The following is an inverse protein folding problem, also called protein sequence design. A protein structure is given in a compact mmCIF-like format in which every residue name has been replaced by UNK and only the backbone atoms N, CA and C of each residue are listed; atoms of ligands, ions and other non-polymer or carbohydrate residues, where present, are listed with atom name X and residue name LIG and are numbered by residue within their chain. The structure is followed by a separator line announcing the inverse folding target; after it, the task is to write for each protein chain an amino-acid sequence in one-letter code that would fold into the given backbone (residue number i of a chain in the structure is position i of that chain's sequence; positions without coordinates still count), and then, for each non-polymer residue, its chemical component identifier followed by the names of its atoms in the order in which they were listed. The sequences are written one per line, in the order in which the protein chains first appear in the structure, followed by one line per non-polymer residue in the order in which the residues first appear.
data_IF_047255093409
#
_entry.id   IF_047255093409
#
_cell.length_a   1.000
_cell.length_b   1.000
_cell.length_c   1.000
_cell.angle_alpha   90.00
_cell.angle_beta   90.00
_cell.angle_gamma   90.00
#
_symmetry.space_group_name_H-M   'P 1'
#
loop_
_entity.id
_entity.type
_entity.pdbx_description
1 polymer ?
#
# COMPACT_ATOMS: atom_id res chain seq x y z
N UNK A 1 -8.72 -1.72 16.75
CA UNK A 1 -7.80 -1.71 15.65
C UNK A 1 -7.54 -0.28 15.48
N UNK A 2 -6.29 0.02 15.90
CA UNK A 2 -6.06 1.73 15.63
C UNK A 2 -6.34 2.21 14.60
N UNK A 3 -6.22 3.17 14.10
CA UNK A 3 -7.03 3.75 12.72
C UNK A 3 -5.43 3.48 11.58
N UNK A 4 -5.10 3.91 11.90
CA UNK A 4 -3.39 3.57 11.38
C UNK A 4 -3.10 2.34 11.17
N UNK A 5 -3.07 1.19 12.03
CA UNK A 5 -3.01 0.11 11.66
C UNK A 5 -4.51 -0.62 10.61
N UNK A 6 -5.34 -0.06 10.61
CA UNK A 6 -6.22 -0.43 9.43
C UNK A 6 -5.86 0.34 8.20
N UNK A 7 -5.21 1.65 8.09
CA UNK A 7 -4.65 2.32 6.69
C UNK A 7 -3.68 1.40 6.04
N UNK A 8 -2.79 0.91 6.98
CA UNK A 8 -1.28 0.38 6.73
C UNK A 8 -1.68 -1.09 6.28
N UNK A 9 -2.87 -1.74 6.45
CA UNK A 9 -3.36 -3.16 6.03
C UNK A 9 -4.00 -2.64 4.94
N UNK A 10 -4.73 -1.54 4.54
CA UNK A 10 -5.55 -1.37 3.12
C UNK A 10 -4.23 -0.98 2.36
N UNK A 11 -3.87 -0.33 2.78
CA UNK A 11 -2.71 0.25 1.82
C UNK A 11 -1.74 -0.74 1.41
N UNK A 12 -1.43 -1.85 1.81
CA UNK A 12 -0.56 -2.94 1.42
C UNK A 12 -1.14 -3.85 0.40
N UNK A 13 -2.59 -4.55 0.93
CA UNK A 13 -3.31 -4.94 0.36
C UNK A 13 -3.59 -4.40 -1.02
N UNK A 14 -4.30 -3.22 -1.12
CA UNK A 14 -4.56 -2.72 -2.87
C UNK A 14 -3.15 -2.45 -3.18
N UNK A 15 -1.99 -2.40 -3.30
CA UNK A 15 -0.13 -2.15 -3.73
C UNK A 15 -0.16 -3.69 -4.33
N UNK A 16 -0.38 -4.95 -3.18
CA UNK A 16 0.00 -5.79 -3.55
C UNK A 16 -0.92 -6.47 -5.08
N UNK A 17 -2.19 -6.14 -4.80
CA UNK A 17 -3.77 -5.71 -5.78
C UNK A 17 -2.72 -5.20 -7.39
N UNK A 18 -2.43 -3.98 -7.39
CA UNK A 18 -1.79 -3.40 -8.12
C UNK A 18 -0.32 -3.93 -8.94
N UNK A 19 0.32 -4.92 -8.13
CA UNK A 19 1.20 -5.30 -8.16
C UNK A 19 0.77 -6.36 -9.54
N UNK A 20 0.53 -7.22 -8.61
CA UNK A 20 -0.53 -8.31 -9.83
C UNK A 20 -1.20 -7.55 -11.15
N UNK A 21 -1.90 -6.47 -11.15
CA UNK A 21 -2.71 -6.12 -12.09
C UNK A 21 -1.31 -5.60 -13.30
N UNK A 22 -0.41 -5.24 -12.78
CA UNK A 22 0.54 -4.41 -13.49
C UNK A 22 1.51 -5.78 -14.34
N UNK A 23 1.42 -7.04 -13.97
CA UNK A 23 1.93 -8.74 -14.29
C UNK A 23 2.85 -9.03 -13.86
N UNK A 24 3.54 -7.64 -12.63
CA UNK A 24 4.63 -8.15 -11.81
C UNK A 24 4.56 -9.18 -10.68
N UNK A 25 5.96 -9.93 -10.61
CA UNK A 25 5.91 -11.13 -9.99
C UNK A 25 6.34 -10.21 -8.15
N UNK A 26 5.75 -10.51 -7.18
CA UNK A 26 5.90 -10.38 -5.74
C UNK A 26 7.65 -10.30 -5.61
N UNK A 27 8.20 -11.59 -5.68
CA UNK A 27 9.33 -11.47 -6.11
C UNK A 27 10.77 -10.57 -6.40
N UNK A 28 9.92 -10.01 -7.43
CA UNK A 28 10.51 -8.77 -7.96
C UNK A 28 10.01 -7.81 -7.72
N UNK A 29 8.82 -7.27 -7.36
CA UNK A 29 8.75 -5.83 -6.58
C UNK A 29 8.89 -5.90 -4.93
N UNK A 30 9.45 -6.93 -4.53
CA UNK A 30 9.92 -7.31 -3.07
C UNK A 30 11.61 -6.94 -3.50
N UNK A 31 12.25 -6.90 -4.81
CA UNK A 31 13.37 -6.35 -5.10
C UNK A 31 13.98 -5.27 -5.22
N UNK A 32 12.73 -5.13 -5.83
CA UNK A 32 12.51 -3.75 -6.12
C UNK A 32 13.12 -2.35 -5.50
N UNK A 33 11.90 -2.78 -4.18
CA UNK A 33 11.60 -2.02 -2.99
C UNK A 33 12.21 -2.28 -2.36
N UNK A 34 12.53 -3.20 -1.68
CA UNK A 34 13.54 -3.35 -0.22
C UNK A 34 14.85 -4.02 -0.73
N UNK A 35 15.47 -4.23 -1.66
CA UNK A 35 16.83 -4.22 -2.06
C UNK A 35 17.26 -5.68 -2.63
N UNK A 36 18.04 -6.01 -3.12
CA UNK A 36 18.41 -6.81 -3.94
C UNK A 36 17.81 -8.46 -3.01
N UNK A 37 18.49 -9.68 -4.05
CA UNK A 37 18.80 -11.08 -3.55
C UNK A 37 16.94 -11.24 -2.54
N UNK A 38 17.41 -12.35 -1.65
CA UNK A 38 16.28 -12.75 -1.02
C UNK A 38 15.67 -12.29 0.15
N UNK A 39 16.87 -11.28 0.82
CA UNK A 39 16.09 -10.57 1.45
C UNK A 39 15.10 -9.45 0.99
N UNK A 40 14.83 -8.83 0.16
CA UNK A 40 13.72 -8.00 -0.13
C UNK A 40 12.35 -8.77 -0.55
N UNK A 41 12.53 -10.28 -1.02
CA UNK A 41 11.36 -11.14 -0.92
C UNK A 41 10.67 -11.32 0.05
N UNK A 42 11.50 -12.19 0.98
CA UNK A 42 11.45 -11.80 2.40
C UNK A 42 10.66 -10.67 3.12
N UNK A 43 11.14 -9.71 2.83
CA UNK A 43 10.51 -8.43 3.81
C UNK A 43 9.34 -7.90 2.91
N UNK A 44 9.15 -8.53 1.74
CA UNK A 44 8.00 -7.62 1.28
C UNK A 44 6.89 -9.04 2.02
N UNK A 45 7.33 -10.33 1.78
CA UNK A 45 6.54 -11.10 1.99
C UNK A 45 5.71 -10.98 4.04
N UNK A 46 6.81 -10.56 4.67
CA UNK A 46 6.34 -10.06 5.73
C UNK A 46 5.92 -9.08 5.67
N UNK A 47 5.30 -7.78 5.23
CA UNK A 47 5.04 -6.39 5.11
C UNK A 47 3.15 -7.38 5.02
N UNK A 48 3.13 -8.03 3.77
CA UNK A 48 2.15 -8.62 3.47
C UNK A 48 1.23 -9.93 4.54
N UNK A 49 2.09 -10.10 5.15
CA UNK A 49 1.55 -11.31 6.42
C UNK A 49 0.11 -10.54 7.06
N UNK A 50 -0.60 -11.13 6.69
CA UNK A 50 -2.48 -10.86 7.07
C UNK A 50 -2.95 -11.37 8.60
N UNK A 51 -1.71 -12.05 9.53
CA UNK A 51 -2.19 -12.47 10.62
C UNK A 51 -1.89 -11.85 11.76
N UNK A 52 -1.61 -10.47 11.36
CA UNK A 52 -1.69 -9.20 11.96
C UNK A 52 -0.31 -9.26 12.67
N UNK A 53 1.09 -10.16 12.17
CA UNK A 53 2.24 -9.44 12.98
C UNK A 53 3.24 -8.89 11.56
N UNK A 54 2.35 -8.58 10.66
CA UNK A 54 3.07 -7.49 9.85
C UNK A 54 4.12 -6.92 9.66
N UNK A 55 5.45 -6.86 9.43
CA UNK A 55 6.16 -5.55 9.45
C UNK A 55 5.62 -4.40 9.33
N UNK A 56 5.96 -3.01 9.89
CA UNK A 56 5.60 -1.70 9.27
C UNK A 56 6.29 -1.27 8.48
N UNK A 57 5.60 -0.50 7.47
CA UNK A 57 6.31 0.22 6.90
C UNK A 57 6.80 1.36 7.05
N UNK A 58 8.20 2.16 6.85
CA UNK A 58 8.68 3.28 7.16
C UNK A 58 7.82 4.47 5.70
N UNK A 59 7.96 5.25 5.91
CA UNK A 59 8.03 6.28 4.81
C UNK A 59 8.74 6.09 3.61
N UNK A 60 9.97 5.69 3.65
CA UNK A 60 10.90 5.33 2.58
C UNK A 60 10.54 4.04 1.97
N UNK A 61 10.22 3.28 2.24
CA UNK A 61 9.48 2.14 1.97
C UNK A 61 8.78 2.28 1.19
N UNK A 62 7.66 2.95 1.38
CA UNK A 62 6.12 3.42 0.70
C UNK A 62 6.32 4.17 -0.36
N UNK A 63 7.47 5.36 -0.88
CA UNK A 63 8.25 6.25 -1.49
C UNK A 63 8.57 5.03 -2.45
N UNK A 64 9.25 4.21 -2.10
CA UNK A 64 10.17 2.99 -3.00
C UNK A 64 9.12 2.29 -3.53
N UNK A 65 7.98 2.30 -3.25
CA UNK A 65 6.93 1.73 -3.38
C UNK A 65 5.88 1.97 -4.71
N UNK A 66 5.94 3.37 -4.59
CA UNK A 66 5.70 4.60 -5.91
C UNK A 66 6.46 4.12 -6.72
N UNK A 67 7.79 4.16 -6.37
CA UNK A 67 8.45 4.09 -7.97
C UNK A 67 8.65 2.35 -8.62
N UNK A 68 8.59 1.96 -7.62
CA UNK A 68 8.26 0.28 -8.42
C UNK A 68 7.31 -0.03 -8.72
N UNK A 69 6.01 0.75 -8.72
CA UNK A 69 4.81 1.40 -9.74
C UNK A 69 5.13 2.20 -10.35
N UNK A 70 5.93 2.70 -10.83
CA UNK A 70 6.09 3.71 -11.62
C UNK A 70 4.97 4.76 -11.54
N UNK A 71 4.99 5.25 -10.61
CA UNK A 71 4.17 6.32 -10.17
C UNK A 71 5.16 7.51 -9.37
N UNK A 72 4.08 8.97 -8.78
CA UNK A 72 5.12 9.40 -7.54
C UNK A 72 4.22 9.05 -6.30
N UNK A 73 4.61 9.52 -5.39
CA UNK A 73 4.30 8.66 -3.86
C UNK A 73 2.83 9.52 -3.18
N UNK A 74 2.89 11.11 -3.86
CA UNK A 74 1.15 11.61 -4.08
C UNK A 74 0.22 11.32 -4.40
N UNK A 75 0.51 10.55 -5.70
CA UNK A 75 -0.58 9.96 -6.80
C UNK A 75 -0.88 8.77 -6.10
N UNK A 76 -0.06 8.05 -5.68
CA UNK A 76 -0.14 6.78 -5.38
C UNK A 76 -0.61 6.54 -4.08
N UNK A 77 -0.68 6.93 -2.81
CA UNK A 77 -1.41 7.49 -1.86
C UNK A 77 -3.32 7.95 -2.12
N UNK A 78 -2.84 8.88 -2.82
CA UNK A 78 -4.53 9.67 -3.10
C UNK A 78 -5.35 8.41 -3.94
N UNK A 79 -4.90 7.83 -4.77
CA UNK A 79 -5.66 6.79 -5.31
C UNK A 79 -6.25 5.55 -4.87
N UNK A 80 -5.08 4.82 -4.02
CA UNK A 80 -4.98 4.02 -3.13
C UNK A 80 -6.01 4.41 -1.76
N UNK A 81 -6.41 5.66 -1.32
CA UNK A 81 -7.30 5.95 -0.44
C UNK A 81 -8.44 6.53 -1.30
N UNK A 82 -8.60 6.93 -2.39
CA UNK A 82 -10.22 6.84 -3.03
C UNK A 82 -10.46 5.14 -3.26
N UNK A 83 -9.68 4.10 -3.79
CA UNK A 83 -10.28 3.19 -4.02
C UNK A 83 -10.35 2.72 -2.95
N UNK A 84 -10.10 1.98 -1.38
CA UNK A 84 -10.28 2.20 -0.01
C UNK A 84 -11.68 2.42 0.28
N UNK A 85 -11.92 3.79 0.06
CA UNK A 85 -13.00 4.77 0.17
C UNK A 85 -14.13 3.77 -0.69
N UNK A 86 -14.02 3.62 -1.73
CA UNK A 86 -15.44 3.71 -3.09
C UNK A 86 -15.30 1.83 -2.23
N UNK A 87 -14.27 1.33 -2.05
CA UNK A 87 -14.63 -0.25 -1.21
C UNK A 87 -15.32 -0.76 0.04
N UNK A 88 -15.25 0.52 0.66
CA UNK A 88 -15.68 1.08 2.27
C UNK A 88 -14.46 0.42 3.13
N UNK A 89 -13.47 -0.01 2.45
CA UNK A 89 -12.15 -0.39 3.16
C UNK A 89 -11.79 0.80 4.42
N UNK A 90 -11.92 1.66 4.10
CA UNK A 90 -11.68 3.47 5.07
C UNK A 90 -12.99 4.15 5.02
N UNK A 91 -12.50 4.59 5.89
CA UNK A 91 -13.93 5.48 6.31
C UNK A 91 -13.76 7.11 5.39
N UNK A 92 -15.10 7.39 4.57
CA UNK A 92 -15.64 8.58 4.18
C UNK A 92 -14.73 10.01 5.06
N UNK A 93 -14.04 10.76 4.20
CA UNK A 93 -14.15 12.10 5.07
C UNK A 93 -15.16 12.40 5.11
N UNK A 94 -15.40 13.40 6.22
CA UNK A 94 -16.87 14.06 7.11
C UNK A 94 -17.00 15.46 6.12
N UNK A 95 -15.75 15.79 5.72
CA UNK A 95 -15.41 17.09 5.38
C UNK A 95 -15.61 17.32 3.55
N UNK A 96 -15.86 16.11 2.97
CA UNK A 96 -16.58 16.39 1.39
C UNK A 96 -17.86 16.81 1.46
N UNK A 97 -18.77 16.25 2.57
CA UNK A 97 -20.22 16.61 2.45
C UNK A 97 -20.64 18.22 3.06
N UNK A 98 -20.10 18.81 2.84
CA UNK A 98 -19.68 20.36 3.54
C UNK A 98 -19.62 21.14 2.26
N UNK A 99 -19.81 21.03 0.68
CA UNK A 99 -19.68 21.89 -0.32
C UNK A 99 -21.01 20.93 -1.29
N UNK A 100 -21.92 20.40 -0.55
CA UNK A 100 -23.38 20.55 -1.44
C UNK A 100 -24.49 21.13 -0.61
N UNK A 101 -24.60 22.54 -0.76
CA UNK A 101 -26.23 23.37 -0.66
C UNK A 101 -26.05 24.50 -0.93
#
# INVERSE_FOLDING_TARGET
MKNDDQFERVFVALVAERVEDMGMSHAEFGRRVFGGGDSGVRLWRSVRDVDGRGRRLTIGEAYRMAEALGTDFPSLVWNLCQSARNRGMLPQDKSEQRNGN
#
